data_IF_862268109027
#
_entry.id   IF_862268109027
#
_cell.length_a   1.000
_cell.length_b   1.000
_cell.length_c   1.000
_cell.angle_alpha   90.00
_cell.angle_beta   90.00
_cell.angle_gamma   90.00
#
_symmetry.space_group_name_H-M   'P 1'
#
loop_
_entity.id
_entity.type
_entity.pdbx_description
1 polymer ?
#
# COMPACT_ATOMS: atom_id res chain seq x y z
N UNK A 1 -6.91 29.76 -5.27
CA UNK A 1 -6.09 28.85 -5.61
C UNK A 1 -5.46 28.58 -3.71
N UNK A 2 -5.77 27.27 -3.60
CA UNK A 2 -5.39 26.83 -2.25
C UNK A 2 -5.28 24.99 -2.58
N UNK A 3 -5.06 24.75 -3.73
CA UNK A 3 -5.19 23.22 -3.89
C UNK A 3 -3.58 22.65 -3.56
N UNK A 4 -2.57 23.41 -3.43
CA UNK A 4 -1.11 22.57 -3.34
C UNK A 4 -0.95 22.43 -1.92
N UNK A 5 -1.19 23.11 -0.98
CA UNK A 5 -1.03 22.48 0.35
C UNK A 5 -1.79 21.64 0.97
N UNK A 6 -3.86 21.37 0.39
CA UNK A 6 -3.94 20.00 0.18
C UNK A 6 -3.48 19.06 0.10
N UNK A 7 -2.86 18.98 -1.24
CA UNK A 7 -2.04 17.53 -1.96
C UNK A 7 -0.96 17.63 -0.96
N UNK A 8 -0.13 18.61 -0.33
CA UNK A 8 1.00 18.12 0.20
C UNK A 8 1.03 17.48 1.79
N UNK A 9 -0.56 17.89 2.27
CA UNK A 9 -0.92 17.10 3.62
C UNK A 9 -1.35 15.58 3.09
N UNK A 10 -1.93 15.78 1.77
CA UNK A 10 -2.10 14.21 1.71
C UNK A 10 -1.17 13.38 1.66
N UNK A 11 -0.17 13.82 0.92
CA UNK A 11 1.27 12.95 0.55
C UNK A 11 1.89 12.99 1.92
N UNK A 12 1.93 13.83 2.81
CA UNK A 12 2.22 13.48 4.45
C UNK A 12 1.39 12.50 4.92
N UNK A 13 0.11 12.58 5.25
CA UNK A 13 -0.49 11.41 5.83
C UNK A 13 -0.02 10.09 5.19
N UNK A 14 0.14 10.19 3.75
CA UNK A 14 0.61 8.82 3.03
C UNK A 14 1.56 8.40 3.23
N UNK A 15 2.61 9.36 3.94
CA UNK A 15 3.92 8.50 4.25
C UNK A 15 3.82 7.97 5.54
N UNK A 16 3.20 7.75 6.59
CA UNK A 16 3.31 7.11 7.98
C UNK A 16 2.71 5.84 7.40
N UNK A 17 1.71 5.38 7.02
CA UNK A 17 1.61 4.02 6.29
C UNK A 17 2.65 3.51 5.67
N UNK A 18 3.21 4.21 4.49
CA UNK A 18 4.64 3.92 3.76
C UNK A 18 5.56 3.89 4.66
N UNK A 19 6.04 4.50 5.64
CA UNK A 19 6.92 3.93 6.81
C UNK A 19 7.03 2.61 7.11
N UNK A 20 5.32 2.37 7.94
CA UNK A 20 5.43 1.03 8.55
C UNK A 20 5.30 0.03 7.58
N UNK A 21 4.77 0.47 5.96
CA UNK A 21 5.35 -0.91 4.98
C UNK A 21 6.85 -1.17 5.14
N UNK A 22 7.63 0.13 5.26
CA UNK A 22 8.86 0.10 4.74
C UNK A 22 9.54 -0.93 6.59
N UNK A 23 9.62 -1.05 7.58
CA UNK A 23 9.81 -0.86 8.65
C UNK A 23 9.43 -2.48 9.01
N UNK A 24 8.33 -2.82 8.58
CA UNK A 24 8.06 -4.73 8.09
C UNK A 24 8.75 -5.19 7.29
N UNK A 25 9.16 -4.55 5.91
CA UNK A 25 10.02 -4.82 5.03
C UNK A 25 11.55 -4.73 6.07
N UNK A 26 11.80 -4.28 6.64
CA UNK A 26 13.09 -4.39 7.30
C UNK A 26 13.53 -5.55 7.97
N UNK A 27 11.97 -5.81 8.86
CA UNK A 27 12.25 -7.09 9.72
C UNK A 27 11.80 -8.60 8.77
N UNK A 28 11.25 -8.23 7.72
CA UNK A 28 11.12 -9.52 6.62
C UNK A 28 12.82 -9.78 6.29
N UNK A 29 13.64 -9.12 5.96
CA UNK A 29 14.78 -9.10 5.60
C UNK A 29 15.98 -9.40 6.48
N UNK A 30 15.72 -8.80 7.74
CA UNK A 30 16.28 -9.28 8.89
C UNK A 30 15.76 -10.50 9.67
N UNK A 31 15.37 -10.96 9.23
CA UNK A 31 14.44 -12.60 9.65
C UNK A 31 15.03 -13.60 8.79
N UNK A 32 15.45 -12.86 7.23
CA UNK A 32 15.92 -13.92 6.53
C UNK A 32 17.47 -14.10 6.11
N UNK A 33 18.08 -13.10 6.53
CA UNK A 33 19.41 -12.73 6.40
C UNK A 33 20.46 -13.53 7.47
N UNK A 34 19.26 -13.40 8.53
CA UNK A 34 19.83 -14.07 9.93
C UNK A 34 19.70 -15.44 9.30
N UNK A 35 18.76 -16.31 9.05
CA UNK A 35 18.99 -17.63 8.75
C UNK A 35 19.54 -18.17 7.59
N UNK A 36 19.99 -17.24 6.56
CA UNK A 36 20.83 -17.64 5.43
C UNK A 36 21.92 -17.34 5.95
N UNK A 37 22.77 -16.27 7.13
CA UNK A 37 23.91 -16.42 7.74
C UNK A 37 24.06 -17.68 8.79
N UNK A 38 23.38 -17.95 9.47
CA UNK A 38 23.36 -18.92 10.28
C UNK A 38 23.76 -20.24 9.51
N UNK A 39 22.78 -20.15 8.24
CA UNK A 39 23.10 -21.88 7.37
C UNK A 39 24.38 -21.79 6.87
N UNK A 40 25.70 -20.59 7.00
CA UNK A 40 26.68 -20.69 6.19
C UNK A 40 27.92 -21.27 7.54
N UNK A 41 26.85 -21.39 8.37
CA UNK A 41 27.98 -22.28 9.79
C UNK A 41 27.93 -23.04 10.22
N UNK A 42 28.72 -24.09 9.64
CA UNK A 42 28.82 -25.68 10.00
C UNK A 42 28.81 -25.98 11.51
N UNK A 43 28.98 -25.16 12.63
CA UNK A 43 28.71 -25.37 13.50
C UNK A 43 27.89 -25.03 14.28
N UNK A 44 26.65 -24.34 13.63
CA UNK A 44 25.85 -24.24 14.63
C UNK A 44 24.20 -25.42 14.38
N UNK A 45 24.01 -26.35 15.41
CA UNK A 45 23.41 -27.65 15.51
C UNK A 45 21.70 -27.24 15.34
N UNK A 46 21.63 -25.90 15.50
CA UNK A 46 20.09 -25.60 15.81
C UNK A 46 19.82 -24.26 15.01
N UNK A 47 20.02 -24.58 13.18
CA UNK A 47 19.53 -23.03 12.73
C UNK A 47 17.71 -23.69 12.70
N UNK A 48 17.05 -22.50 13.64
CA UNK A 48 15.57 -22.13 13.81
C UNK A 48 15.40 -20.94 12.48
N UNK A 49 14.29 -20.98 11.64
CA UNK A 49 13.75 -19.66 11.07
C UNK A 49 13.30 -18.83 12.12
N UNK A 50 13.44 -18.24 12.16
CA UNK A 50 12.59 -16.58 13.10
C UNK A 50 10.64 -16.41 12.42
N UNK A 51 9.99 -17.28 12.56
CA UNK A 51 8.82 -17.19 12.05
C UNK A 51 8.46 -16.09 12.57
N UNK A 52 7.83 -15.75 14.28
CA UNK A 52 7.46 -14.84 14.88
C UNK A 52 8.24 -13.28 13.69
N UNK A 53 9.14 -13.33 13.88
CA UNK A 53 9.94 -12.09 13.55
C UNK A 53 9.38 -11.90 11.94
N UNK A 54 9.35 -13.11 11.09
CA UNK A 54 8.84 -12.60 9.66
C UNK A 54 7.31 -12.32 9.51
N UNK A 55 6.53 -13.32 10.21
CA UNK A 55 4.94 -13.11 9.94
C UNK A 55 4.63 -11.63 10.58
N UNK A 56 5.41 -11.58 11.57
CA UNK A 56 5.21 -9.94 12.17
C UNK A 56 5.04 -8.53 11.30
N UNK A 57 6.18 -9.28 10.46
CA UNK A 57 6.93 -7.97 9.52
C UNK A 57 6.18 -8.38 8.20
N UNK A 58 5.56 -9.33 7.87
CA UNK A 58 4.87 -9.32 6.98
C UNK A 58 3.81 -9.04 7.02
N UNK A 59 2.71 -9.10 8.38
CA UNK A 59 1.53 -8.36 8.49
C UNK A 59 1.37 -6.90 8.32
N UNK A 60 2.97 -6.35 8.69
CA UNK A 60 2.68 -4.77 8.66
C UNK A 60 2.85 -4.50 7.94
N UNK A 61 3.78 -4.97 6.88
CA UNK A 61 4.22 -4.53 5.32
C UNK A 61 2.85 -4.75 4.61
N UNK A 62 2.39 -5.91 4.55
CA UNK A 62 1.26 -5.99 3.64
C UNK A 62 -0.37 -5.15 4.24
N UNK A 63 -0.39 -4.93 5.89
CA UNK A 63 -1.18 -3.53 5.89
C UNK A 63 -0.99 -2.64 5.56
N UNK A 64 0.70 -2.44 5.49
CA UNK A 64 1.28 -0.52 4.85
C UNK A 64 0.52 -0.47 3.63
N UNK A 65 1.36 -1.48 2.42
CA UNK A 65 1.31 -1.78 1.05
C UNK A 65 -0.68 -1.78 1.00
N UNK A 66 -1.60 -2.20 1.31
CA UNK A 66 -2.68 -2.65 1.52
C UNK A 66 -3.44 -1.16 1.63
N UNK A 67 -3.27 0.06 2.80
CA UNK A 67 -3.69 0.89 2.96
C UNK A 67 -3.00 1.60 1.78
N UNK A 68 -2.27 2.15 1.27
CA UNK A 68 -1.09 2.35 0.10
C UNK A 68 -2.26 2.44 -1.08
N UNK A 69 -2.05 0.86 -1.32
CA UNK A 69 -3.25 0.94 -2.39
C UNK A 69 -4.43 1.15 -2.60
N UNK A 70 -5.06 0.50 -0.98
CA UNK A 70 -6.76 1.17 -1.31
C UNK A 70 -7.13 2.42 -1.34
N UNK A 71 -6.04 3.25 -0.76
CA UNK A 71 -6.21 4.50 -0.48
C UNK A 71 -5.81 5.49 -1.89
N UNK A 72 -4.95 5.25 -2.93
CA UNK A 72 -4.76 5.68 -4.00
C UNK A 72 -6.16 5.08 -5.05
N UNK A 73 -6.60 3.81 -4.70
CA UNK A 73 -7.98 3.39 -5.46
C UNK A 73 -8.86 4.48 -5.49
N UNK A 74 -9.08 4.39 -4.08
CA UNK A 74 -10.38 5.50 -3.72
C UNK A 74 -9.99 6.85 -4.39
N UNK A 75 -8.87 7.30 -4.09
CA UNK A 75 -8.78 8.61 -4.56
C UNK A 75 -8.88 8.80 -6.00
N UNK A 76 -8.26 7.74 -6.51
CA UNK A 76 -8.40 7.96 -8.44
C UNK A 76 -10.17 7.70 -8.68
N UNK A 77 -10.77 6.61 -8.22
CA UNK A 77 -12.19 6.62 -8.24
C UNK A 77 -12.92 8.12 -8.61
N UNK A 78 -12.56 8.75 -7.51
CA UNK A 78 -12.90 10.25 -7.42
C UNK A 78 -12.60 11.57 -8.60
N UNK A 79 -11.53 11.18 -9.41
CA UNK A 79 -11.02 11.94 -10.24
C UNK A 79 -11.09 11.64 -11.72
N UNK A 80 -12.04 10.30 -11.87
CA UNK A 80 -12.36 9.86 -13.33
C UNK A 80 -11.65 9.20 -14.13
N UNK A 81 -10.09 8.87 -13.43
CA UNK A 81 -8.85 8.51 -14.40
C UNK A 81 -9.10 7.02 -14.45
N UNK A 82 -9.91 6.47 -13.83
CA UNK A 82 -10.52 5.24 -14.36
C UNK A 82 -11.55 5.34 -15.57
N UNK A 83 -10.97 3.86 -16.50
CA UNK A 83 -11.19 4.11 -17.93
C UNK A 83 -12.91 3.62 -17.93
N UNK A 84 -13.19 3.90 -18.70
CA UNK A 84 -14.55 4.29 -18.99
C UNK A 84 -15.71 2.76 -18.95
N UNK A 85 -14.60 1.88 -18.80
CA UNK A 85 -16.02 0.50 -18.04
C UNK A 85 -16.47 0.76 -16.46
N UNK A 86 -15.53 1.30 -15.79
CA UNK A 86 -15.84 1.88 -14.64
C UNK A 86 -16.44 2.95 -14.20
N UNK A 87 -16.45 4.27 -15.08
CA UNK A 87 -17.62 5.25 -14.62
C UNK A 87 -19.01 4.93 -14.36
N UNK A 88 -19.50 5.40 -13.59
CA UNK A 88 -21.00 5.33 -13.12
C UNK A 88 -21.73 6.63 -14.72
N UNK A 89 -22.36 5.82 -15.62
CA UNK A 89 -22.99 6.90 -16.48
C UNK A 89 -23.35 7.45 -15.80
N UNK A 90 -23.11 9.18 -15.23
CA UNK A 90 -23.64 10.16 -15.25
C UNK A 90 -23.85 11.24 -16.41
N UNK A 91 -24.92 10.07 -16.84
CA UNK A 91 -25.24 10.80 -18.35
C UNK A 91 -26.62 10.86 -18.50
N UNK A 92 -27.54 10.66 -18.52
CA UNK A 92 -28.83 10.57 -19.52
C UNK A 92 -30.22 11.08 -19.19
N UNK A 93 -29.76 13.05 -17.98
CA UNK A 93 -31.15 13.93 -17.97
C UNK A 93 -30.66 15.04 -18.78
N UNK A 94 -29.75 15.30 -19.22
CA UNK A 94 -29.57 16.46 -20.00
C UNK A 94 -29.90 16.36 -21.59
N UNK A 95 -30.60 15.46 -22.35
CA UNK A 95 -30.62 15.32 -23.80
C UNK A 95 -32.33 15.42 -23.85
N UNK A 96 -33.08 15.68 -22.75
CA UNK A 96 -34.44 15.63 -22.79
C UNK A 96 -35.32 16.64 -22.79
N UNK A 97 -34.26 18.04 -22.13
CA UNK A 97 -34.95 19.53 -22.22
C UNK A 97 -34.52 20.41 -23.36
N UNK A 98 -33.99 19.64 -24.40
CA UNK A 98 -33.92 20.43 -25.47
C UNK A 98 -34.90 19.57 -26.93
N UNK A 99 -35.91 18.83 -27.07
CA UNK A 99 -36.48 18.23 -27.46
C UNK A 99 -38.48 18.40 -26.99
N UNK A 100 -38.79 19.23 -25.63
CA UNK A 100 -39.94 19.71 -25.16
C UNK A 100 -39.84 21.50 -25.26
#
# INVERSE_FOLDING_TARGET
MRTLTARFIAVLILVIPGIIAMIGFLFMKDALFKYLYMHGDDSLTHISFDWLSFTEGLVMFLAGISFLGGWIFFRDRKRGYIGPRFQETKNKNQSTEHIV
#
